data_IF_231121355877
#
_entry.id   IF_231121355877
#
_cell.length_a   1.000
_cell.length_b   1.000
_cell.length_c   1.000
_cell.angle_alpha   90.00
_cell.angle_beta   90.00
_cell.angle_gamma   90.00
#
_symmetry.space_group_name_H-M   'P 1'
#
loop_
_entity.id
_entity.type
_entity.pdbx_description
1 polymer ?
#
# COMPACT_ATOMS: atom_id res chain seq x y z
N UNK A 1 -5.94 6.88 1.55
CA UNK A 1 -5.41 6.96 1.84
C UNK A 1 -4.49 5.43 1.09
N UNK A 2 -3.27 5.48 0.75
CA UNK A 2 -2.43 4.68 0.11
C UNK A 2 -2.38 3.64 0.89
N UNK A 3 -2.38 1.93 0.29
CA UNK A 3 -2.13 1.05 0.58
C UNK A 3 -0.56 1.41 1.06
N UNK A 4 -0.33 0.79 2.42
CA UNK A 4 0.93 0.64 2.99
C UNK A 4 1.57 -0.36 1.50
N UNK A 5 2.37 0.76 0.70
CA UNK A 5 2.85 0.28 0.07
C UNK A 5 4.31 -0.28 0.46
N UNK A 6 4.49 -1.54 0.60
CA UNK A 6 5.75 -2.07 1.28
C UNK A 6 6.79 -1.43 0.12
N UNK A 7 7.50 -0.60 0.42
CA UNK A 7 8.15 0.06 -0.02
C UNK A 7 9.46 -0.85 0.32
N UNK A 8 9.65 -1.90 -0.31
CA UNK A 8 10.98 -2.78 -0.25
C UNK A 8 12.35 -2.04 -0.80
N UNK A 9 12.43 -0.78 0.57
CA UNK A 9 14.05 -0.74 0.69
C UNK A 9 14.42 -1.48 1.62
N UNK A 10 15.17 -2.30 1.71
CA UNK A 10 16.18 -3.45 2.29
C UNK A 10 16.94 -2.17 3.48
N UNK A 11 16.55 -1.95 4.52
CA UNK A 11 16.70 -1.44 6.02
C UNK A 11 17.49 0.33 5.44
N UNK A 12 16.76 0.97 4.30
CA UNK A 12 16.77 2.21 4.43
C UNK A 12 15.73 2.77 4.67
N UNK A 13 15.59 4.14 5.19
CA UNK A 13 14.42 5.53 5.22
C UNK A 13 13.72 5.65 3.75
N UNK A 14 12.36 5.33 4.17
CA UNK A 14 11.44 5.31 2.81
C UNK A 14 11.38 7.30 3.32
N UNK A 15 11.62 8.08 2.41
CA UNK A 15 10.83 8.96 1.78
C UNK A 15 9.77 9.15 1.56
N UNK A 16 8.58 9.55 2.18
CA UNK A 16 7.22 9.73 1.15
C UNK A 16 6.49 10.87 1.46
N UNK A 17 5.56 10.97 0.60
CA UNK A 17 4.81 12.63 0.35
C UNK A 17 3.49 12.84 -0.62
N UNK A 18 2.77 13.55 -0.88
CA UNK A 18 1.51 13.51 -1.20
C UNK A 18 1.12 15.01 -1.22
N UNK A 19 -0.07 14.81 -2.45
CA UNK A 19 -1.05 16.24 -2.40
C UNK A 19 -2.09 15.49 -2.70
N UNK A 20 -3.16 15.66 -1.50
CA UNK A 20 -4.67 15.56 -2.06
C UNK A 20 -5.68 16.59 -2.04
N UNK A 21 -6.38 17.02 -3.10
CA UNK A 21 -7.56 17.86 -3.05
C UNK A 21 -8.51 17.74 -3.33
N UNK A 22 -9.38 18.28 -2.90
CA UNK A 22 -11.31 17.54 -2.25
C UNK A 22 -11.84 19.08 -2.63
N UNK A 23 -13.18 18.67 -3.29
CA UNK A 23 -14.20 19.64 -3.33
C UNK A 23 -15.60 19.30 -2.47
N UNK A 24 -15.98 19.74 -2.30
CA UNK A 24 -17.24 19.98 -1.08
C UNK A 24 -18.78 19.15 -1.81
N UNK A 25 -18.31 18.99 -3.68
CA UNK A 25 -19.12 17.70 -3.96
C UNK A 25 -19.11 16.42 -3.34
N UNK A 26 -17.83 15.90 -2.81
CA UNK A 26 -17.42 14.81 -2.80
C UNK A 26 -16.52 14.35 -3.64
N UNK A 27 -15.92 14.80 -4.94
CA UNK A 27 -15.33 14.58 -5.68
C UNK A 27 -13.73 14.74 -5.46
N UNK A 28 -12.34 13.43 -4.65
CA UNK A 28 -11.15 14.28 -4.80
C UNK A 28 -10.21 14.06 -5.88
N UNK A 29 -9.21 14.00 -6.15
CA UNK A 29 -8.27 13.52 -6.11
C UNK A 29 -6.79 13.58 -5.22
N UNK A 30 -6.32 12.86 -5.42
CA UNK A 30 -4.28 13.09 -5.23
C UNK A 30 -3.06 12.46 -5.59
N UNK A 31 -2.47 12.51 -5.08
CA UNK A 31 -1.18 11.98 -5.77
C UNK A 31 -0.01 11.53 -4.02
N UNK A 32 0.59 10.65 -4.32
CA UNK A 32 1.28 10.25 -3.28
C UNK A 32 2.28 9.26 -4.27
N UNK A 33 3.32 9.91 -3.17
CA UNK A 33 4.72 9.24 -4.00
C UNK A 33 5.84 8.60 -2.60
N UNK A 34 6.80 7.40 -3.35
CA UNK A 34 7.57 6.91 -2.27
C UNK A 34 8.76 7.02 -3.03
N UNK A 35 10.10 7.07 -2.62
CA UNK A 35 11.09 6.11 -2.95
C UNK A 35 10.87 4.92 -2.73
N UNK A 36 11.65 4.24 -3.87
CA UNK A 36 11.55 2.85 -3.40
C UNK A 36 13.19 2.08 -4.17
N UNK A 37 13.31 0.87 -4.33
CA UNK A 37 14.81 0.23 -4.75
C UNK A 37 14.35 -0.12 -6.21
N UNK A 38 15.60 0.69 -6.88
CA UNK A 38 15.36 0.32 -8.31
C UNK A 38 15.75 -1.42 -8.80
N UNK A 39 16.58 -1.86 -7.92
CA UNK A 39 17.14 -3.20 -8.17
C UNK A 39 15.63 -4.38 -8.04
N UNK A 40 14.64 -4.11 -7.01
CA UNK A 40 13.62 -4.91 -6.81
C UNK A 40 12.63 -4.14 -8.13
N UNK A 41 12.25 -3.10 -8.26
CA UNK A 41 11.41 -2.50 -9.26
C UNK A 41 11.90 -2.46 -10.97
N UNK A 42 12.30 -3.28 -11.17
CA UNK A 42 12.78 -3.12 -12.70
C UNK A 42 13.43 -1.59 -12.96
N UNK A 43 14.32 -1.13 -12.47
CA UNK A 43 14.86 0.15 -12.61
C UNK A 43 15.02 1.25 -12.15
N UNK A 44 13.20 1.25 -11.65
CA UNK A 44 12.49 2.73 -11.09
C UNK A 44 12.82 2.68 -10.06
N UNK A 45 13.21 4.04 -9.32
CA UNK A 45 13.66 4.22 -8.04
C UNK A 45 12.64 5.05 -7.32
N UNK A 46 11.10 5.47 -7.92
CA UNK A 46 10.01 6.37 -7.94
C UNK A 46 8.90 5.55 -8.08
N UNK A 47 7.75 5.44 -6.90
CA UNK A 47 6.72 4.95 -6.85
C UNK A 47 5.34 6.45 -6.65
N UNK A 48 5.08 6.53 -8.04
CA UNK A 48 3.58 7.23 -7.95
C UNK A 48 2.21 7.12 -7.79
N UNK A 49 1.82 7.11 -6.96
CA UNK A 49 0.09 6.94 -6.78
C UNK A 49 -0.75 7.95 -7.38
N UNK A 50 -1.43 8.01 -8.34
CA UNK A 50 -2.49 9.17 -9.40
C UNK A 50 -3.70 8.12 -7.95
N UNK A 51 -4.48 9.04 -7.49
CA UNK A 51 -5.71 8.45 -7.56
C UNK A 51 -6.84 9.46 -7.25
N UNK A 52 -8.12 9.32 -7.68
CA UNK A 52 -9.39 10.01 -7.76
C UNK A 52 -10.64 9.15 -7.17
N UNK A 53 -11.57 10.27 -6.94
CA UNK A 53 -12.85 9.00 -6.63
C UNK A 53 -14.04 10.37 -6.18
N UNK A 54 -15.01 9.54 -5.29
CA UNK A 54 -15.88 10.22 -5.29
C UNK A 54 -16.13 9.61 -3.74
N UNK A 55 -16.81 10.55 -2.87
CA UNK A 55 -16.72 10.27 -1.11
C UNK A 55 -18.07 11.09 -1.07
N UNK A 56 -18.84 10.21 -0.16
CA UNK A 56 -20.58 10.38 0.38
C UNK A 56 -20.92 10.10 1.83
N UNK A 57 -21.35 10.41 2.42
CA UNK A 57 -22.03 10.14 4.08
C UNK A 57 -23.37 9.70 3.77
N UNK A 58 -23.81 8.72 4.59
CA UNK A 58 -25.32 8.16 3.84
C UNK A 58 -25.82 7.30 5.41
N UNK A 59 -26.26 7.85 6.90
CA UNK A 59 -27.08 7.07 7.66
C UNK A 59 -25.37 7.06 8.85
N UNK A 60 -24.94 7.43 8.93
CA UNK A 60 -23.67 7.30 9.36
C UNK A 60 -22.35 6.53 8.74
N UNK A 61 -22.67 6.18 8.21
CA UNK A 61 -21.19 5.49 7.20
C UNK A 61 -20.88 5.78 5.90
N UNK A 62 -19.80 6.68 6.32
CA UNK A 62 -18.82 6.85 4.85
C UNK A 62 -18.65 6.21 3.73
N UNK A 63 -19.26 6.55 2.55
CA UNK A 63 -18.74 5.42 0.66
C UNK A 63 -17.52 6.32 0.35
N UNK A 64 -17.12 5.42 0.03
CA UNK A 64 -15.70 5.78 -1.02
C UNK A 64 -15.35 5.13 -2.56
N UNK A 65 -16.10 5.83 -3.79
CA UNK A 65 -15.40 4.98 -4.63
C UNK A 65 -14.44 5.76 -5.69
N UNK A 66 -13.49 4.64 -5.98
CA UNK A 66 -12.47 5.62 -7.22
C UNK A 66 -11.60 4.44 -7.90
N UNK A 67 -10.69 5.45 -8.48
CA UNK A 67 -9.73 4.61 -9.10
C UNK A 67 -8.12 5.17 -8.40
N UNK A 68 -7.42 4.03 -8.65
CA UNK A 68 -5.81 4.11 -8.30
C UNK A 68 -5.39 3.89 -9.99
N UNK A 69 -3.76 4.45 -9.21
CA UNK A 69 -2.60 4.37 -10.57
C UNK A 69 -1.29 4.47 -9.80
N UNK A 70 -0.95 3.02 -10.04
CA UNK A 70 0.35 2.74 -10.33
C UNK A 70 1.05 3.26 -10.89
N UNK A 71 2.09 4.18 -10.92
CA UNK A 71 2.99 4.70 -11.87
C UNK A 71 4.47 4.46 -11.83
N UNK A 72 5.55 3.95 -12.14
CA UNK A 72 7.19 3.46 -11.72
C UNK A 72 7.84 4.60 -12.63
N UNK A 73 8.25 5.50 -12.88
CA UNK A 73 9.10 6.34 -13.66
C UNK A 73 10.28 5.71 -13.60
N UNK A 74 11.09 4.94 -15.38
CA UNK A 74 12.20 4.61 -15.10
C UNK A 74 12.12 2.91 -15.10
N UNK A 75 10.83 2.50 -14.82
CA UNK A 75 10.68 0.95 -15.09
C UNK A 75 10.29 0.55 -16.58
N UNK A 76 11.25 -0.52 -16.84
CA UNK A 76 11.26 -0.79 -18.11
C UNK A 76 12.73 -0.64 -19.15
N UNK A 77 13.32 0.52 -18.51
CA UNK A 77 14.66 0.77 -18.97
C UNK A 77 15.49 -0.33 -19.54
N UNK A 78 16.65 -0.19 -20.38
CA UNK A 78 17.34 -1.49 -20.69
C UNK A 78 16.68 -2.93 -21.32
N UNK A 79 15.35 -2.63 -21.02
CA UNK A 79 14.79 -4.38 -22.06
C UNK A 79 14.19 -4.70 -20.53
N UNK A 80 13.71 -3.80 -19.68
CA UNK A 80 13.30 -4.70 -18.09
C UNK A 80 11.84 -4.59 -18.64
N UNK A 81 10.74 -5.10 -17.97
CA UNK A 81 9.18 -5.10 -17.99
C UNK A 81 9.05 -3.79 -17.52
N UNK A 82 8.29 -2.89 -17.84
CA UNK A 82 7.71 -1.54 -17.59
C UNK A 82 6.05 -2.48 -16.05
N UNK A 83 6.51 -1.61 -15.30
CA UNK A 83 5.77 -1.95 -14.07
C UNK A 83 4.87 -0.96 -13.73
N UNK A 84 3.36 -1.20 -14.11
CA UNK A 84 2.03 0.01 -13.68
C UNK A 84 1.33 -0.84 -13.48
N UNK A 85 0.08 0.07 -12.68
CA UNK A 85 -1.49 -1.04 -12.18
C UNK A 85 -2.33 0.15 -12.14
N UNK A 86 -3.55 -0.27 -12.53
CA UNK A 86 -4.81 0.11 -12.28
C UNK A 86 -5.86 -0.66 -11.30
N UNK A 87 -6.11 0.17 -10.64
CA UNK A 87 -7.47 -0.53 -9.77
C UNK A 87 -8.62 0.52 -9.89
N UNK A 88 -9.40 -0.13 -9.61
CA UNK A 88 -10.97 0.36 -8.88
C UNK A 88 -10.70 0.09 -7.90
N UNK A 89 -12.13 0.74 -7.04
CA UNK A 89 -12.02 0.55 -5.49
C UNK A 89 -13.35 1.12 -5.29
N UNK A 90 -13.66 0.03 -4.16
CA UNK A 90 -15.18 0.72 -3.03
C UNK A 90 -14.58 0.96 -1.92
N UNK A 91 -15.11 1.59 -0.83
CA UNK A 91 -14.95 1.17 0.28
C UNK A 91 -16.07 2.08 1.39
N UNK A 92 -16.07 1.77 2.64
CA UNK A 92 -16.84 2.25 3.52
C UNK A 92 -16.35 2.52 4.91
N UNK A 93 -16.70 2.91 5.65
CA UNK A 93 -16.64 3.36 7.09
C UNK A 93 -17.46 3.72 8.19
N UNK A 94 -17.39 3.04 9.02
CA UNK A 94 -18.15 3.78 10.38
C UNK A 94 -17.60 3.39 11.55
N UNK A 95 -17.44 4.88 12.13
CA UNK A 95 -16.61 4.67 13.41
C UNK A 95 -15.21 4.48 13.28
N UNK A 96 -14.62 3.96 14.23
CA UNK A 96 -13.41 3.60 14.30
C UNK A 96 -13.15 2.53 12.86
N UNK A 97 -13.80 1.90 12.33
CA UNK A 97 -13.71 0.76 11.37
C UNK A 97 -13.79 1.35 9.86
N UNK A 98 -12.66 0.88 9.38
CA UNK A 98 -12.70 1.11 7.69
C UNK A 98 -13.23 -0.13 6.95
N UNK A 99 -13.23 -0.51 6.04
CA UNK A 99 -12.83 -1.40 4.72
C UNK A 99 -13.17 -0.93 3.28
N UNK A 100 -11.92 -1.33 2.50
CA UNK A 100 -11.61 -0.86 1.21
C UNK A 100 -11.53 -2.50 0.52
N UNK A 101 -12.05 -2.32 -1.17
CA UNK A 101 -11.76 -3.58 -1.61
C UNK A 101 -10.96 -2.94 -2.95
N UNK A 102 -10.37 -3.26 -3.33
CA UNK A 102 -9.46 -2.73 -4.66
C UNK A 102 -9.59 -4.30 -5.36
N UNK A 103 -9.86 -3.68 -6.78
CA UNK A 103 -9.55 -4.57 -8.20
C UNK A 103 -8.60 -4.53 -9.25
N UNK A 104 -7.96 -5.23 -9.49
CA UNK A 104 -6.95 -4.56 -10.72
C UNK A 104 -7.30 -5.02 -12.16
N UNK A 105 -8.19 -3.96 -13.15
CA UNK A 105 -8.53 -3.65 -14.07
C UNK A 105 -7.52 -3.55 -15.34
N UNK A 106 -6.44 -3.96 -14.71
CA UNK A 106 -5.09 -4.19 -15.73
C UNK A 106 -4.26 -5.61 -14.71
N UNK A 107 -3.08 -5.73 -16.20
CA UNK A 107 -2.24 -7.06 -15.50
C UNK A 107 -1.49 -6.48 -14.06
N UNK A 108 -2.06 -6.72 -13.01
CA UNK A 108 -1.18 -6.35 -11.44
C UNK A 108 0.23 -6.66 -11.93
N UNK A 109 0.42 -5.14 -11.87
CA UNK A 109 1.68 -4.75 -12.00
C UNK A 109 2.58 -5.01 -13.20
N UNK A 110 1.50 -5.41 -14.22
CA UNK A 110 2.37 -5.73 -15.54
C UNK A 110 2.71 -7.80 -15.67
N UNK A 111 2.18 -8.23 -14.35
CA UNK A 111 2.11 -9.31 -14.40
C UNK A 111 1.60 -10.20 -15.66
N UNK A 112 1.84 -11.20 -15.83
CA UNK A 112 0.89 -11.78 -16.86
C UNK A 112 -0.30 -12.55 -16.67
N UNK A 113 -1.59 -12.35 -17.12
CA UNK A 113 -3.09 -12.91 -17.10
C UNK A 113 -3.11 -12.93 -15.60
N UNK A 114 -2.89 -11.46 -15.18
CA UNK A 114 -2.89 -10.95 -13.57
C UNK A 114 -4.34 -10.11 -13.46
N UNK A 115 -4.79 -9.48 -14.54
CA UNK A 115 -6.04 -9.01 -14.28
C UNK A 115 -7.07 -9.60 -13.44
N UNK A 116 -7.53 -8.90 -12.25
CA UNK A 116 -8.87 -9.38 -11.65
C UNK A 116 -7.75 -10.02 -10.23
N UNK A 117 -6.83 -9.82 -10.18
CA UNK A 117 -5.98 -9.68 -8.45
C UNK A 117 -6.64 -8.68 -7.65
N UNK A 118 -6.95 -8.67 -6.46
CA UNK A 118 -7.87 -7.97 -5.67
C UNK A 118 -7.11 -7.78 -4.32
N UNK A 119 -7.38 -6.58 -3.38
CA UNK A 119 -7.34 -6.44 -2.43
C UNK A 119 -8.47 -6.19 -1.17
N UNK A 120 -8.25 -7.12 -0.21
CA UNK A 120 -9.69 -6.38 0.78
C UNK A 120 -8.25 -5.75 1.77
N UNK A 121 -9.03 -4.77 2.35
CA UNK A 121 -8.00 -3.89 3.24
C UNK A 121 -9.55 -3.45 4.60
N UNK A 122 -9.07 -3.91 5.61
CA UNK A 122 -9.70 -3.77 6.62
C UNK A 122 -8.97 -3.26 7.70
N UNK A 123 -9.42 -2.13 8.73
CA UNK A 123 -8.62 -1.07 9.09
C UNK A 123 -9.70 -0.89 10.29
N UNK A 124 -8.55 -0.22 11.47
CA UNK A 124 -9.40 0.09 13.04
C UNK A 124 -8.50 1.46 13.08
N UNK A 125 -8.89 2.52 13.22
CA UNK A 125 -8.26 3.79 14.06
C UNK A 125 -9.11 4.37 14.98
N UNK A 126 -8.72 4.78 16.18
CA UNK A 126 -9.30 5.46 17.28
C UNK A 126 -7.96 5.96 17.79
N UNK A 127 -9.10 7.36 17.92
CA UNK A 127 -7.74 8.57 19.07
C UNK A 127 -8.61 8.44 20.32
N UNK A 128 -7.54 7.82 21.29
CA UNK A 128 -7.37 8.00 22.69
C UNK A 128 -7.58 9.18 23.73
N UNK A 129 -7.31 10.06 22.81
CA UNK A 129 -7.02 11.42 23.48
C UNK A 129 -5.74 12.08 23.98
N UNK A 130 -5.14 13.17 24.26
CA UNK A 130 -4.01 14.10 24.85
C UNK A 130 -2.85 13.49 23.23
N UNK A 131 -3.35 13.26 22.31
CA UNK A 131 -2.51 13.28 21.20
C UNK A 131 -2.40 11.92 21.08
N UNK A 132 -2.74 11.22 21.76
CA UNK A 132 -2.58 9.57 21.64
C UNK A 132 -3.22 9.00 20.69
N UNK A 133 -3.29 8.25 19.92
CA UNK A 133 -3.77 7.03 18.57
C UNK A 133 -3.30 5.91 18.51
N UNK A 134 -4.47 4.90 17.99
CA UNK A 134 -4.20 3.58 18.23
C UNK A 134 -4.62 3.09 16.44
N UNK A 135 -4.03 2.30 15.60
CA UNK A 135 -4.31 1.84 14.53
C UNK A 135 -3.96 0.44 14.47
N UNK A 136 -5.15 -0.04 13.24
CA UNK A 136 -4.70 -1.27 12.72
C UNK A 136 -5.18 -1.79 11.84
N UNK A 137 -4.47 -2.70 10.87
CA UNK A 137 -4.66 -3.01 9.63
C UNK A 137 -4.57 -4.58 10.02
N UNK A 138 -5.92 -4.91 8.59
CA UNK A 138 -5.23 -6.92 8.16
C UNK A 138 -6.01 -6.35 6.82
N UNK A 139 -4.78 -6.99 6.06
CA UNK A 139 -5.04 -7.00 4.58
C UNK A 139 -5.30 -8.36 3.87
N UNK A 140 -5.98 -8.39 3.15
CA UNK A 140 -6.17 -9.77 2.21
C UNK A 140 -5.79 -10.31 0.60
N UNK A 141 -4.81 -9.80 -0.14
CA UNK A 141 -4.39 -10.33 -1.05
C UNK A 141 -4.92 -11.54 -1.93
N UNK A 142 -5.68 -11.29 -2.89
CA UNK A 142 -5.71 -12.54 -4.59
C UNK A 142 -5.16 -12.49 -5.23
N UNK A 143 -4.49 -12.95 -5.63
CA UNK A 143 -3.29 -13.08 -6.91
C UNK A 143 -4.31 -13.41 -7.87
N UNK A 144 -3.36 -13.63 -9.17
CA UNK A 144 -3.82 -14.09 -10.63
C UNK A 144 -2.67 -13.97 -11.12
N UNK A 145 -2.64 -15.79 -12.18
CA UNK A 145 -1.87 -15.79 -13.30
C UNK A 145 -0.42 -15.40 -12.56
N UNK A 146 0.86 -14.53 -13.42
CA UNK A 146 2.12 -14.10 -12.66
C UNK A 146 2.42 -13.41 -11.53
N UNK A 147 0.85 -12.81 -10.86
CA UNK A 147 1.32 -12.69 -10.09
C UNK A 147 1.55 -13.52 -8.94
N UNK A 148 1.11 -14.87 -9.17
CA UNK A 148 1.65 -15.45 -8.11
C UNK A 148 2.94 -15.94 -8.19
N UNK A 149 3.63 -15.53 -7.08
CA UNK A 149 4.99 -15.62 -6.90
C UNK A 149 5.36 -17.25 -6.10
N UNK A 150 6.51 -17.55 -6.44
CA UNK A 150 7.12 -18.51 -5.82
C UNK A 150 7.76 -17.92 -3.49
N UNK A 151 7.26 -18.53 -2.86
CA UNK A 151 8.15 -18.35 -1.73
C UNK A 151 9.46 -19.38 -1.81
N UNK A 152 10.05 -18.76 -0.14
CA UNK A 152 11.25 -19.44 0.16
C UNK A 152 10.91 -21.03 -0.16
N UNK A 153 9.81 -21.04 0.40
CA UNK A 153 9.97 -22.97 0.99
C UNK A 153 9.71 -23.42 -1.02
N UNK A 154 9.76 -22.65 -1.76
CA UNK A 154 8.93 -23.14 -3.52
C UNK A 154 7.28 -23.30 -3.53
N UNK A 155 6.40 -23.15 -2.50
CA UNK A 155 5.13 -22.92 -2.68
C UNK A 155 4.75 -21.77 -3.65
N UNK A 156 3.44 -22.01 -4.05
CA UNK A 156 2.99 -20.99 -4.79
C UNK A 156 1.60 -20.19 -4.30
N UNK A 157 1.97 -19.73 -3.28
CA UNK A 157 0.09 -19.37 -3.12
C UNK A 157 -0.40 -18.35 -3.39
N UNK A 158 -1.80 -18.27 -3.90
CA UNK A 158 -2.34 -17.29 -4.64
C UNK A 158 -3.18 -16.35 -3.84
N UNK A 159 -2.86 -16.02 -2.35
CA UNK A 159 -2.85 -15.08 -1.15
C UNK A 159 -2.26 -14.67 -0.60
N UNK A 160 -2.31 -13.58 -0.03
CA UNK A 160 -1.31 -12.86 0.92
C UNK A 160 -2.29 -12.37 1.87
N UNK A 161 -2.07 -12.26 3.44
CA UNK A 161 -2.13 -11.96 4.55
C UNK A 161 -1.82 -11.04 4.99
N UNK A 162 -1.73 -9.71 4.97
CA UNK A 162 -0.65 -8.38 5.60
C UNK A 162 -1.78 -7.77 6.76
N UNK A 163 -0.66 -7.77 7.62
CA UNK A 163 -1.31 -7.37 8.97
C UNK A 163 -0.48 -6.12 9.50
N UNK A 164 -0.76 -4.92 10.27
CA UNK A 164 -0.41 -3.89 11.08
C UNK A 164 -1.03 -3.75 12.26
N UNK A 165 -0.42 -3.39 13.39
CA UNK A 165 -0.45 -3.14 14.83
C UNK A 165 -0.04 -1.67 15.27
N UNK A 166 -0.39 -0.71 15.22
CA UNK A 166 0.19 0.52 15.58
C UNK A 166 -0.31 1.41 16.66
N UNK A 167 1.34 2.44 16.99
CA UNK A 167 0.53 3.65 17.96
C UNK A 167 0.79 5.21 17.11
N UNK A 168 0.25 5.93 17.66
CA UNK A 168 1.10 7.48 17.30
C UNK A 168 0.97 7.90 18.50
N UNK A 169 1.69 9.39 18.41
CA UNK A 169 1.62 10.07 18.87
C UNK A 169 1.79 11.72 18.75
N UNK A 170 1.14 12.49 18.85
CA UNK A 170 0.68 13.94 18.08
C UNK A 170 1.38 15.01 18.75
N UNK A 171 2.27 15.89 18.50
CA UNK A 171 2.96 16.56 18.90
C UNK A 171 3.40 18.28 18.05
N UNK A 172 2.80 19.39 18.47
CA UNK A 172 3.30 20.34 17.89
C UNK A 172 3.38 20.19 16.15
N UNK A 173 1.96 19.89 15.89
CA UNK A 173 1.54 19.01 14.52
C UNK A 173 2.47 17.53 13.80
N UNK A 174 3.58 17.37 14.54
CA UNK A 174 3.94 16.35 13.97
C UNK A 174 3.37 14.72 14.33
N UNK A 175 3.21 13.77 13.84
CA UNK A 175 2.72 12.39 13.93
C UNK A 175 3.71 11.49 14.48
N UNK A 176 4.11 11.30 15.59
CA UNK A 176 4.92 10.04 15.63
C UNK A 176 4.37 8.82 15.83
N UNK A 177 5.03 8.08 14.82
CA UNK A 177 4.15 6.29 14.96
C UNK A 177 5.50 5.62 15.19
N UNK A 178 5.08 4.43 15.64
CA UNK A 178 5.33 3.34 15.93
C UNK A 178 4.61 1.97 15.76
N UNK A 179 5.07 0.79 14.77
CA UNK A 179 4.11 -0.28 14.04
C UNK A 179 4.79 -1.48 14.34
N UNK A 180 4.23 -2.46 14.71
CA UNK A 180 4.39 -4.09 13.95
C UNK A 180 4.18 -4.07 12.91
N UNK A 181 4.92 -4.79 11.87
CA UNK A 181 3.77 -5.11 10.59
C UNK A 181 4.28 -6.77 9.93
N UNK A 182 3.64 -7.11 9.52
CA UNK A 182 3.74 -8.58 9.13
C UNK A 182 3.38 -9.02 7.80
N UNK A 183 3.47 -10.19 7.22
CA UNK A 183 2.69 -11.10 6.47
C UNK A 183 2.83 -12.64 6.62
N UNK A 184 1.72 -13.37 6.34
CA UNK A 184 1.77 -15.15 6.49
C UNK A 184 2.50 -15.67 5.61
N UNK A 185 3.61 -14.99 4.58
CA UNK A 185 4.15 -15.65 3.07
C UNK A 185 5.44 -15.18 3.69
N UNK A 186 6.72 -15.98 2.68
CA UNK A 186 8.01 -15.87 3.05
C UNK A 186 8.41 -15.53 1.66
N UNK A 187 8.94 -14.57 1.49
CA UNK A 187 9.28 -14.00 0.58
C UNK A 187 10.52 -13.55 0.03
N UNK A 188 11.54 -13.94 -1.04
CA UNK A 188 13.30 -12.87 -0.79
C UNK A 188 13.03 -12.33 -1.97
N UNK A 189 13.81 -11.07 -1.87
CA UNK A 189 14.26 -10.52 -2.99
C UNK A 189 15.05 -11.37 -3.86
N UNK A 190 14.71 -12.12 -4.72
CA UNK A 190 15.40 -12.99 -5.65
C UNK A 190 16.45 -12.07 -6.27
N UNK A 191 17.03 -11.42 -6.27
CA UNK A 191 18.24 -10.88 -6.99
C UNK A 191 19.68 -10.70 -6.51
N UNK A 192 20.75 -11.09 -7.01
CA UNK A 192 22.35 -11.25 -6.32
C UNK A 192 22.48 -9.60 -5.74
N UNK A 193 21.85 -8.84 -6.34
CA UNK A 193 21.98 -7.45 -5.55
C UNK A 193 21.52 -7.09 -4.34
N UNK A 194 20.45 -8.12 -4.06
CA UNK A 194 19.73 -8.15 -2.39
C UNK A 194 20.20 -8.91 -1.94
N UNK A 195 21.38 -10.20 -2.10
CA UNK A 195 21.85 -10.89 -1.42
C UNK A 195 20.91 -12.17 -0.69
N UNK A 196 19.55 -12.33 -1.36
CA UNK A 196 18.38 -13.32 -1.18
C UNK A 196 17.76 -12.83 0.20
N UNK A 197 17.66 -11.74 0.21
CA UNK A 197 17.15 -11.09 1.71
C UNK A 197 15.38 -11.61 2.11
N UNK A 198 15.19 -12.06 2.88
CA UNK A 198 13.99 -12.08 3.29
C UNK A 198 12.93 -10.17 3.12
N UNK A 199 11.91 -10.85 2.61
CA UNK A 199 11.33 -9.21 2.41
C UNK A 199 10.46 -9.19 3.16
N UNK A 200 9.84 -10.18 3.92
CA UNK A 200 8.78 -10.52 4.23
C UNK A 200 8.42 -10.82 6.08
N UNK A 201 9.79 -10.62 6.68
CA UNK A 201 9.84 -10.64 7.67
C UNK A 201 8.97 -9.52 8.50
N UNK A 202 8.53 -10.26 9.70
CA UNK A 202 8.36 -9.33 10.44
C UNK A 202 9.03 -8.24 11.33
N UNK A 203 8.75 -7.04 11.58
CA UNK A 203 9.31 -5.41 11.45
C UNK A 203 8.80 -4.87 12.38
N UNK A 204 9.26 -3.84 13.20
CA UNK A 204 8.59 -2.73 13.56
C UNK A 204 9.44 -1.43 13.07
N UNK A 205 8.75 -0.34 12.78
CA UNK A 205 8.52 0.26 12.09
C UNK A 205 8.31 1.66 12.63
N UNK A 206 9.30 2.66 12.82
CA UNK A 206 9.54 4.09 13.48
C UNK A 206 8.80 5.07 12.15
N UNK A 207 8.12 6.30 12.50
CA UNK A 207 8.00 7.10 11.27
C UNK A 207 7.40 8.36 11.94
N UNK A 208 7.78 9.61 11.21
CA UNK A 208 7.19 11.10 11.92
C UNK A 208 6.97 11.30 10.55
N UNK A 209 5.48 12.38 10.40
CA UNK A 209 4.92 12.93 9.35
C UNK A 209 4.56 14.28 10.20
N UNK A 210 4.11 14.80 9.05
CA UNK A 210 3.48 16.20 9.13
C UNK A 210 2.71 16.17 7.92
N UNK A 211 1.55 16.83 8.29
CA UNK A 211 0.69 17.64 7.04
C UNK A 211 0.71 19.19 7.19
N UNK A 212 0.47 19.85 5.72
CA UNK A 212 0.55 21.09 5.75
C UNK A 212 -0.42 21.83 5.36
#
# INVERSE_FOLDING_TARGET
>A
MARSSRSVRLDLPAFRGGVDVSHSSGFYVGNWNSNIDSAYYNGANLEMDFYGGYKATLGGVGFDVGALYYYYPGSGAGGTTKIDNTELYVGASWGPLTAKYFYAVSDFFSAPNSKGSAYLDLGFSHDLGNGFGLNAHVGYQSLKGGAIAAQIDGSKPDSIVDYRLGATYTVEGFVLGGAFIGTNRDYTAGTAALNNKNISNNRFVVSVSKSF
#
